data_IF_604522180001
#
_entry.id   IF_604522180001
#
_cell.length_a   1.000
_cell.length_b   1.000
_cell.length_c   1.000
_cell.angle_alpha   90.00
_cell.angle_beta   90.00
_cell.angle_gamma   90.00
#
_symmetry.space_group_name_H-M   'P 1'
#
loop_
_entity.id
_entity.type
_entity.pdbx_description
1 polymer ?
#
# COMPACT_ATOMS: atom_id res chain seq x y z
N UNK A 1 18.20 38.11 42.90
CA UNK A 1 17.52 36.81 43.31
C UNK A 1 16.78 36.45 42.45
N UNK A 2 16.40 34.83 42.11
CA UNK A 2 15.90 33.85 41.51
C UNK A 2 15.17 33.82 41.08
N UNK A 3 14.62 33.62 39.52
CA UNK A 3 14.17 32.79 38.57
C UNK A 3 12.21 32.97 38.55
N UNK A 4 12.32 33.17 37.39
CA UNK A 4 11.28 32.06 36.19
C UNK A 4 10.14 32.23 35.62
N UNK A 5 10.43 32.26 34.17
CA UNK A 5 9.84 32.68 33.14
C UNK A 5 9.20 30.82 33.21
N UNK A 6 7.53 30.98 33.06
CA UNK A 6 7.01 29.44 32.78
C UNK A 6 5.70 29.77 31.95
N UNK A 7 6.18 29.69 30.49
CA UNK A 7 5.46 29.78 29.31
C UNK A 7 3.87 29.71 29.88
N UNK A 8 3.27 30.33 29.03
CA UNK A 8 1.97 30.37 28.67
C UNK A 8 1.93 28.37 28.13
N UNK A 9 0.65 27.92 28.06
CA UNK A 9 -0.47 26.94 27.13
C UNK A 9 -1.36 26.28 27.80
N UNK A 10 -2.30 27.10 28.03
CA UNK A 10 -3.71 26.31 28.57
C UNK A 10 -4.86 26.47 27.47
N UNK A 11 -5.25 26.22 26.39
CA UNK A 11 -6.09 25.59 25.56
C UNK A 11 -5.99 24.99 24.20
N UNK A 12 -5.67 23.76 24.19
CA UNK A 12 -6.68 22.86 23.25
C UNK A 12 -7.66 21.71 24.18
N UNK A 13 -8.92 22.44 24.68
CA UNK A 13 -9.85 21.29 24.94
C UNK A 13 -10.18 19.97 24.15
N UNK A 14 -9.49 18.74 24.35
CA UNK A 14 -9.54 17.60 23.95
C UNK A 14 -11.25 16.96 24.06
N UNK A 15 -12.18 17.72 22.66
CA UNK A 15 -13.27 17.28 23.02
C UNK A 15 -13.65 15.58 22.80
N UNK A 16 -14.35 15.99 24.31
CA UNK A 16 -14.78 14.02 24.49
C UNK A 16 -15.84 13.48 23.85
N UNK A 17 -15.59 12.86 22.34
CA UNK A 17 -16.51 11.88 22.05
C UNK A 17 -17.03 10.50 23.18
N UNK A 18 -18.33 10.48 23.36
CA UNK A 18 -19.11 9.55 24.03
C UNK A 18 -19.18 8.56 23.23
N UNK A 19 -18.54 6.90 22.94
CA UNK A 19 -18.73 5.67 22.25
C UNK A 19 -19.50 5.03 23.57
N UNK A 20 -20.84 5.17 23.15
CA UNK A 20 -21.70 4.21 23.63
C UNK A 20 -22.08 2.82 23.70
N UNK A 21 -21.30 2.00 23.59
CA UNK A 21 -21.58 0.15 23.35
C UNK A 21 -21.91 -0.07 24.78
N UNK A 22 -23.17 -0.52 24.69
CA UNK A 22 -23.99 -1.26 25.77
C UNK A 22 -23.35 -2.83 26.27
N UNK A 23 -22.49 -2.88 26.06
CA UNK A 23 -21.64 -4.56 26.75
C UNK A 23 -20.82 -4.08 27.65
N UNK A 24 -21.33 -4.78 28.96
CA UNK A 24 -20.30 -4.50 30.06
C UNK A 24 -19.13 -4.88 29.88
N UNK A 25 -18.33 -4.78 29.43
CA UNK A 25 -17.07 -5.13 29.04
C UNK A 25 -15.99 -4.08 30.24
N UNK A 26 -15.48 -4.43 31.30
CA UNK A 26 -14.91 -4.04 32.23
C UNK A 26 -13.29 -3.84 31.55
N UNK A 27 -13.03 -2.97 30.77
CA UNK A 27 -11.73 -2.62 30.10
C UNK A 27 -10.90 -1.70 30.94
N UNK A 28 -9.62 -2.58 31.61
CA UNK A 28 -9.16 -1.62 32.10
C UNK A 28 -7.57 -0.90 31.02
N UNK A 29 -7.73 0.11 30.90
CA UNK A 29 -6.33 0.57 30.75
C UNK A 29 -4.95 1.05 31.70
N UNK A 30 -4.05 0.23 31.61
CA UNK A 30 -2.75 0.33 31.96
C UNK A 30 -2.00 1.03 31.54
N UNK A 31 -1.51 2.12 32.40
CA UNK A 31 0.14 2.92 31.69
C UNK A 31 1.08 2.13 31.87
N UNK A 32 1.58 1.93 31.10
CA UNK A 32 2.90 0.91 30.72
C UNK A 32 4.36 2.32 30.80
N UNK A 33 5.85 2.00 31.05
CA UNK A 33 6.83 2.44 30.87
C UNK A 33 6.96 2.14 29.18
N UNK A 34 7.45 2.93 28.62
CA UNK A 34 7.76 2.41 27.02
C UNK A 34 8.86 2.21 26.64
N UNK A 35 10.03 1.90 27.90
CA UNK A 35 11.73 1.40 27.90
C UNK A 35 10.85 -0.05 28.24
N UNK A 36 9.73 -0.56 28.88
CA UNK A 36 9.31 -1.99 29.11
C UNK A 36 8.52 -2.34 27.81
N UNK A 37 7.78 -2.05 26.29
CA UNK A 37 7.69 -2.77 25.70
C UNK A 37 8.58 -3.15 24.36
N UNK A 38 8.77 -4.38 24.19
CA UNK A 38 9.51 -4.89 23.26
C UNK A 38 8.27 -4.93 21.95
N UNK A 39 9.42 -4.52 20.77
CA UNK A 39 8.95 -4.34 19.88
C UNK A 39 8.39 -5.79 18.86
N UNK A 40 6.89 -5.75 18.80
CA UNK A 40 6.52 -7.16 18.06
C UNK A 40 6.93 -7.85 17.13
N UNK A 41 7.24 -8.92 17.42
CA UNK A 41 8.39 -10.10 17.02
C UNK A 41 7.61 -11.14 15.71
N UNK A 42 6.04 -10.52 15.82
CA UNK A 42 4.98 -10.66 14.57
C UNK A 42 4.99 -9.48 13.39
N UNK A 43 6.02 -8.88 13.23
CA UNK A 43 6.22 -7.38 12.58
C UNK A 43 6.03 -8.02 11.28
N UNK A 44 5.12 -8.14 9.94
CA UNK A 44 4.53 -8.91 9.02
C UNK A 44 5.11 -8.00 7.78
N UNK A 45 6.04 -6.50 8.06
CA UNK A 45 7.25 -5.73 7.38
C UNK A 45 7.77 -5.58 8.29
N UNK A 46 9.22 -6.50 8.00
CA UNK A 46 10.56 -6.18 8.53
C UNK A 46 11.11 -5.21 7.84
N UNK A 47 11.00 -5.46 6.18
CA UNK A 47 12.20 -4.77 5.35
C UNK A 47 10.99 -3.68 4.61
N UNK A 48 11.48 -2.60 5.29
CA UNK A 48 10.64 -0.90 4.18
C UNK A 48 12.57 -1.04 3.79
N UNK A 49 12.20 -1.49 2.42
CA UNK A 49 13.56 -0.74 1.74
C UNK A 49 13.69 0.90 2.01
N UNK A 50 14.39 1.45 2.53
CA UNK A 50 14.24 3.12 2.90
C UNK A 50 14.34 3.58 1.38
N UNK A 51 14.61 3.12 0.50
CA UNK A 51 14.25 3.72 -0.55
C UNK A 51 12.63 4.06 -1.31
N UNK A 52 12.07 3.38 -0.71
CA UNK A 52 10.64 3.10 -0.91
C UNK A 52 10.26 5.07 -0.48
N UNK A 53 10.78 5.46 0.47
CA UNK A 53 10.18 7.14 0.71
C UNK A 53 11.10 7.80 0.11
N UNK A 54 11.29 7.63 -1.08
CA UNK A 54 12.25 8.76 -2.09
C UNK A 54 11.06 9.16 -3.03
N UNK A 55 10.89 10.60 -3.14
CA UNK A 55 9.87 11.56 -3.84
C UNK A 55 10.51 11.68 -5.68
N UNK A 56 12.10 11.46 -5.24
CA UNK A 56 13.23 11.80 -6.54
C UNK A 56 13.18 10.26 -7.25
N UNK A 57 12.24 9.58 -7.51
CA UNK A 57 12.63 8.28 -8.26
C UNK A 57 13.01 9.21 -9.81
N UNK A 58 13.93 8.66 -10.40
CA UNK A 58 13.98 8.70 -12.09
C UNK A 58 12.85 7.55 -12.39
N UNK A 59 12.28 7.97 -13.52
CA UNK A 59 11.57 7.21 -14.63
C UNK A 59 11.90 5.77 -14.36
N UNK A 60 13.20 5.28 -14.27
CA UNK A 60 13.95 4.09 -14.62
C UNK A 60 13.49 3.62 -12.96
N UNK A 61 13.76 4.06 -11.79
CA UNK A 61 13.90 3.53 -10.74
C UNK A 61 12.57 3.26 -10.09
N UNK A 62 11.76 3.81 -10.71
CA UNK A 62 10.22 3.50 -10.44
C UNK A 62 9.61 2.48 -11.11
N UNK A 63 10.10 2.67 -11.91
CA UNK A 63 9.87 1.38 -13.19
C UNK A 63 10.31 -0.08 -12.36
N UNK A 64 11.77 0.05 -12.30
CA UNK A 64 11.98 -1.21 -11.24
C UNK A 64 11.74 -1.33 -10.17
N UNK A 65 11.44 -0.10 -9.19
CA UNK A 65 10.95 -0.13 -8.09
C UNK A 65 9.06 -0.89 -8.34
N UNK A 66 8.08 -0.49 -9.24
CA UNK A 66 6.84 -1.24 -9.79
C UNK A 66 7.35 -2.62 -10.17
N UNK A 67 7.96 -3.19 -10.86
CA UNK A 67 8.16 -4.52 -11.31
C UNK A 67 8.64 -4.86 -10.09
N UNK A 68 9.27 -5.03 -9.05
CA UNK A 68 9.87 -5.31 -7.42
C UNK A 68 8.21 -5.61 -7.08
N UNK A 69 7.59 -4.40 -6.87
CA UNK A 69 6.15 -4.73 -5.66
C UNK A 69 5.53 -5.72 -6.06
N UNK A 70 5.05 -5.80 -7.87
CA UNK A 70 4.78 -6.60 -8.50
C UNK A 70 5.03 -7.94 -8.52
N UNK A 71 5.87 -8.56 -8.49
CA UNK A 71 7.26 -9.71 -8.36
C UNK A 71 6.82 -10.03 -6.68
N UNK A 72 6.97 -9.06 -5.89
CA UNK A 72 6.90 -9.71 -4.68
C UNK A 72 5.51 -10.15 -3.97
N UNK A 73 4.32 -9.56 -4.75
CA UNK A 73 2.73 -9.88 -4.17
C UNK A 73 2.65 -11.31 -5.60
N UNK A 74 2.80 -11.05 -6.89
CA UNK A 74 2.58 -12.31 -7.47
C UNK A 74 3.52 -13.18 -7.48
N UNK A 75 4.74 -13.32 -6.60
CA UNK A 75 5.46 -14.67 -6.30
C UNK A 75 4.54 -15.54 -4.98
N UNK A 76 3.44 -15.40 -4.90
CA UNK A 76 2.71 -15.92 -4.60
C UNK A 76 1.97 -17.39 -4.97
N UNK A 77 2.22 -17.23 -6.39
CA UNK A 77 1.45 -18.14 -7.20
C UNK A 77 2.07 -18.63 -8.05
N UNK A 78 2.07 -20.17 -8.24
CA UNK A 78 3.71 -20.83 -8.69
C UNK A 78 3.78 -21.01 -10.25
N UNK A 79 2.63 -20.91 -11.15
CA UNK A 79 2.73 -20.46 -12.10
C UNK A 79 3.52 -19.27 -12.61
N UNK A 80 3.67 -18.45 -12.01
CA UNK A 80 3.88 -16.80 -12.11
C UNK A 80 5.54 -17.06 -12.05
N UNK A 81 6.16 -18.06 -11.34
CA UNK A 81 7.80 -18.72 -10.68
C UNK A 81 8.04 -19.04 -11.52
N UNK A 82 7.44 -19.69 -12.61
CA UNK A 82 7.60 -20.83 -13.83
C UNK A 82 8.19 -19.92 -15.18
N UNK A 83 7.28 -18.99 -14.94
CA UNK A 83 7.02 -17.93 -16.08
C UNK A 83 8.74 -17.04 -16.65
N UNK A 84 9.31 -17.34 -15.34
CA UNK A 84 10.59 -16.40 -15.82
C UNK A 84 11.62 -16.66 -14.59
N UNK A 85 13.07 -16.42 -15.21
CA UNK A 85 13.96 -16.33 -13.84
C UNK A 85 14.25 -14.98 -13.23
N UNK A 86 13.94 -13.87 -13.64
CA UNK A 86 14.23 -12.39 -13.38
C UNK A 86 13.10 -11.80 -12.98
N UNK A 87 12.57 -11.19 -12.02
CA UNK A 87 11.38 -10.29 -11.59
C UNK A 87 10.67 -9.56 -12.99
N UNK A 88 12.02 -8.99 -13.65
CA UNK A 88 11.43 -8.17 -14.97
C UNK A 88 10.83 -8.96 -15.96
N UNK A 89 11.83 -10.62 -16.50
CA UNK A 89 11.29 -11.44 -17.34
C UNK A 89 9.94 -11.72 -16.96
N UNK A 90 9.25 -12.17 -15.46
CA UNK A 90 8.24 -13.07 -15.56
C UNK A 90 6.82 -11.93 -15.25
N UNK A 91 7.29 -10.17 -15.00
CA UNK A 91 6.23 -9.47 -14.83
C UNK A 91 6.34 -8.97 -16.52
N UNK A 92 7.00 -9.06 -17.38
CA UNK A 92 7.12 -8.72 -18.81
C UNK A 92 6.32 -10.21 -19.52
N UNK A 93 6.50 -11.33 -19.38
CA UNK A 93 5.50 -12.57 -19.49
C UNK A 93 4.09 -12.20 -19.41
N UNK A 94 3.76 -12.07 -18.43
CA UNK A 94 2.37 -12.22 -17.43
C UNK A 94 2.01 -11.22 -17.86
N UNK A 95 2.42 -9.67 -18.27
CA UNK A 95 1.57 -8.79 -18.55
C UNK A 95 1.31 -8.96 -20.35
N UNK A 96 2.27 -9.47 -20.82
CA UNK A 96 2.62 -9.89 -22.56
C UNK A 96 0.98 -11.00 -22.23
N UNK A 97 1.12 -11.79 -21.42
CA UNK A 97 -0.40 -12.81 -21.23
C UNK A 97 -1.56 -12.12 -21.28
N UNK A 98 -1.75 -11.40 -20.30
CA UNK A 98 -2.76 -10.24 -19.91
C UNK A 98 -3.28 -9.40 -21.62
N UNK A 99 -2.38 -8.98 -22.23
CA UNK A 99 -2.78 -8.40 -23.69
C UNK A 99 -3.06 -9.16 -24.25
N UNK A 100 -2.34 -10.55 -24.68
CA UNK A 100 -2.98 -11.72 -25.24
C UNK A 100 -4.41 -11.86 -25.08
N UNK A 101 -4.36 -11.78 -23.65
CA UNK A 101 -6.41 -11.96 -23.77
C UNK A 101 -6.98 -10.72 -23.76
N UNK A 102 -6.51 -9.78 -23.94
CA UNK A 102 -7.45 -8.77 -23.76
C UNK A 102 -7.88 -8.44 -25.59
N UNK A 103 -6.32 -8.55 -26.79
CA UNK A 103 -6.72 -8.37 -27.71
C UNK A 103 -7.62 -9.53 -28.07
N UNK A 104 -7.62 -10.57 -27.86
CA UNK A 104 -8.28 -11.76 -28.12
C UNK A 104 -9.80 -11.64 -28.09
N UNK A 105 -10.23 -10.74 -26.46
CA UNK A 105 -11.55 -10.79 -26.30
C UNK A 105 -12.12 -9.32 -27.33
N UNK A 106 -11.28 -8.18 -27.88
CA UNK A 106 -11.18 -7.20 -28.15
C UNK A 106 -11.65 -7.51 -29.80
N UNK A 107 -10.96 -8.70 -30.26
CA UNK A 107 -11.31 -9.23 -31.90
C UNK A 107 -12.89 -10.19 -31.79
N UNK A 108 -13.60 -9.90 -30.60
CA UNK A 108 -14.35 -11.36 -30.56
C UNK A 108 -14.13 -12.65 -30.71
N UNK A 109 -12.99 -12.96 -30.90
CA UNK A 109 -12.44 -14.30 -30.43
C UNK A 109 -12.90 -15.41 -29.11
N UNK A 110 -13.06 -16.46 -29.49
CA UNK A 110 -13.37 -17.06 -28.41
C UNK A 110 -11.98 -17.36 -27.53
N UNK A 111 -12.32 -16.64 -26.09
CA UNK A 111 -10.89 -17.14 -24.95
C UNK A 111 -11.75 -17.97 -24.09
N UNK A 112 -11.28 -19.55 -24.13
CA UNK A 112 -11.01 -20.45 -23.15
C UNK A 112 -11.91 -19.67 -21.86
N UNK A 113 -12.77 -20.56 -21.14
CA UNK A 113 -13.41 -20.10 -19.68
C UNK A 113 -12.00 -19.80 -18.52
N UNK A 114 -11.36 -20.70 -18.84
CA UNK A 114 -10.10 -20.83 -17.47
C UNK A 114 -8.91 -19.77 -17.78
N UNK A 115 -8.51 -19.13 -19.25
CA UNK A 115 -7.39 -18.05 -19.46
C UNK A 115 -8.48 -17.28 -19.24
N UNK A 116 -9.83 -16.80 -19.44
CA UNK A 116 -10.49 -15.94 -18.94
C UNK A 116 -10.13 -15.40 -16.82
N UNK A 117 -10.98 -16.57 -16.65
CA UNK A 117 -10.89 -16.68 -14.95
C UNK A 117 -9.28 -16.28 -14.43
N UNK A 118 -8.45 -16.85 -15.16
CA UNK A 118 -7.24 -16.65 -14.95
C UNK A 118 -6.95 -15.16 -15.32
N UNK A 119 -6.74 -14.70 -16.13
CA UNK A 119 -7.05 -12.76 -16.47
C UNK A 119 -7.68 -12.35 -15.48
N UNK A 120 -8.79 -12.73 -14.85
CA UNK A 120 -9.56 -11.71 -14.25
C UNK A 120 -8.99 -11.76 -13.01
N UNK A 121 -8.51 -13.30 -12.07
CA UNK A 121 -7.67 -13.62 -10.92
C UNK A 121 -6.25 -12.70 -10.90
N UNK A 122 -5.59 -12.04 -12.29
CA UNK A 122 -4.43 -11.21 -12.13
C UNK A 122 -4.58 -9.99 -12.29
N UNK A 123 -5.88 -9.41 -12.99
CA UNK A 123 -5.69 -8.05 -13.04
C UNK A 123 -6.45 -7.41 -11.59
N UNK A 124 -7.24 -8.48 -11.16
CA UNK A 124 -7.81 -7.55 -9.93
C UNK A 124 -6.34 -8.14 -9.03
N UNK A 125 -5.30 -8.93 -8.58
CA UNK A 125 -4.21 -8.73 -8.09
C UNK A 125 -3.61 -7.50 -8.52
N UNK A 126 -3.13 -7.07 -9.33
CA UNK A 126 -2.81 -6.10 -10.01
C UNK A 126 -3.86 -4.47 -9.24
N UNK A 127 -4.34 -4.63 -9.74
CA UNK A 127 -4.98 -3.81 -9.01
C UNK A 127 -5.52 -3.43 -7.38
N UNK A 128 -5.28 -4.60 -6.97
CA UNK A 128 -5.51 -4.48 -5.86
C UNK A 128 -4.00 -3.88 -5.18
N UNK A 129 -2.73 -4.19 -5.68
CA UNK A 129 -1.63 -3.56 -5.41
C UNK A 129 -1.79 -2.20 -5.63
N UNK A 130 -2.16 -1.55 -6.65
CA UNK A 130 -2.28 -0.51 -7.14
C UNK A 130 -3.06 0.83 -5.81
N UNK A 131 -4.47 -0.24 -5.83
CA UNK A 131 -5.44 0.45 -4.69
C UNK A 131 -4.56 0.42 -3.31
N UNK A 132 -3.90 -0.41 -3.14
CA UNK A 132 -3.02 0.03 -1.74
C UNK A 132 -1.64 0.74 -1.72
N UNK A 133 -1.09 0.93 -2.90
CA UNK A 133 -0.31 1.75 -2.96
C UNK A 133 0.00 3.09 -2.22
N UNK A 134 0.53 4.15 -1.40
CA UNK A 134 0.28 5.46 -0.84
C UNK A 134 0.42 6.57 -2.24
N UNK A 135 -0.57 6.85 -2.79
CA UNK A 135 -0.85 7.89 -3.69
C UNK A 135 0.23 9.32 -3.68
N UNK A 136 0.95 9.71 -4.66
CA UNK A 136 1.19 10.59 -4.95
C UNK A 136 0.63 11.72 -4.29
N UNK A 137 1.36 12.61 -3.46
CA UNK A 137 1.07 13.76 -2.72
C UNK A 137 0.44 14.75 -3.34
N UNK A 138 1.10 14.93 -5.04
CA UNK A 138 0.55 15.77 -6.38
C UNK A 138 -0.93 15.41 -6.78
N UNK A 139 -0.91 14.35 -6.20
CA UNK A 139 -2.38 13.47 -6.55
C UNK A 139 -4.02 13.62 -5.21
N UNK A 140 -2.94 13.78 -4.26
CA UNK A 140 -4.36 14.43 -3.14
C UNK A 140 -4.72 15.92 -3.21
N UNK A 141 -3.50 16.60 -3.70
CA UNK A 141 -4.02 18.06 -3.89
C UNK A 141 -4.80 18.16 -5.00
N UNK A 142 -4.91 17.55 -5.77
CA UNK A 142 -6.09 17.70 -6.86
C UNK A 142 -7.71 16.56 -6.50
N UNK A 143 -7.64 15.69 -5.78
CA UNK A 143 -8.82 14.95 -4.84
C UNK A 143 -9.30 15.84 -3.88
N UNK A 144 -8.54 16.47 -2.71
CA UNK A 144 -9.13 17.18 -1.85
C UNK A 144 -9.34 18.61 -1.68
N UNK A 145 -9.67 19.10 -3.32
CA UNK A 145 -10.01 20.61 -3.09
C UNK A 145 -9.43 21.67 -2.50
N UNK A 146 -7.76 21.51 -2.29
CA UNK A 146 -6.82 22.77 -1.55
C UNK A 146 -6.23 23.35 -3.22
N UNK A 147 -6.92 23.56 -3.93
CA UNK A 147 -6.15 24.70 -4.13
C UNK A 147 -6.88 26.26 -4.17
N UNK A 148 -5.87 26.33 -2.98
CA UNK A 148 -5.84 27.87 -2.73
C UNK A 148 -5.22 28.37 -4.19
N UNK A 149 -6.28 28.85 -5.01
CA UNK A 149 -5.96 29.49 -5.92
C UNK A 149 -5.62 30.82 -5.43
N UNK A 150 -4.45 31.36 -4.98
CA UNK A 150 -3.49 32.73 -4.79
C UNK A 150 -2.47 32.49 -4.95
#
# INVERSE_FOLDING_TARGET
MKKSQKKITSHLQKQKIPITDNNNYSFSFKMIDIKKIDPSPYQHRKYFDENSLRQDFSSIESIEATIKIIDVEMGKDPWYLTVGKTPLKRVHKLLSKLDSIRICKDRGSLVSKVADDQFHKYVELVESIFKNLPKPLKWRSFLTHDLILL
#
